data_IF_568288762075
#
_entry.id   IF_568288762075
#
_cell.length_a   1.000
_cell.length_b   1.000
_cell.length_c   1.000
_cell.angle_alpha   90.00
_cell.angle_beta   90.00
_cell.angle_gamma   90.00
#
_symmetry.space_group_name_H-M   'P 1'
#
loop_
_entity.id
_entity.type
_entity.pdbx_description
1 polymer ?
#
# COMPACT_ATOMS: atom_id res chain seq x y z
N UNK A 1 -3.34 -37.51 -8.03
CA UNK A 1 -3.78 -35.88 -8.23
C UNK A 1 -3.73 -35.56 -6.49
N UNK A 2 -2.89 -36.02 -5.25
CA UNK A 2 -2.61 -35.47 -3.84
C UNK A 2 -0.91 -34.82 -4.57
N UNK A 3 -0.49 -35.57 -5.37
CA UNK A 3 1.06 -35.25 -5.15
C UNK A 3 0.77 -33.56 -6.36
N UNK A 4 0.24 -33.67 -7.05
CA UNK A 4 0.49 -32.86 -8.65
C UNK A 4 -0.04 -31.50 -7.99
N UNK A 5 -1.13 -31.63 -6.61
CA UNK A 5 -1.22 -29.87 -6.25
C UNK A 5 -0.80 -29.86 -5.13
N UNK A 6 0.52 -30.53 -4.79
CA UNK A 6 1.76 -30.51 -3.56
C UNK A 6 3.04 -29.22 -4.58
N UNK A 7 2.55 -29.82 -5.88
CA UNK A 7 3.61 -29.45 -6.55
C UNK A 7 3.19 -27.97 -6.69
N UNK A 8 2.20 -28.21 -7.31
CA UNK A 8 1.39 -27.01 -7.36
C UNK A 8 1.47 -25.80 -6.37
N UNK A 9 1.41 -25.97 -5.04
CA UNK A 9 1.04 -24.83 -3.79
C UNK A 9 2.54 -24.94 -3.75
N UNK A 10 3.87 -25.76 -3.81
CA UNK A 10 4.96 -25.01 -3.64
C UNK A 10 5.59 -24.03 -4.88
N UNK A 11 5.63 -24.86 -5.51
CA UNK A 11 5.74 -23.40 -7.23
C UNK A 11 4.93 -22.04 -6.79
N UNK A 12 3.45 -21.90 -6.30
CA UNK A 12 2.74 -20.78 -6.24
C UNK A 12 3.43 -19.84 -4.97
N UNK A 13 3.85 -20.84 -3.55
CA UNK A 13 5.08 -20.06 -2.62
C UNK A 13 6.21 -19.76 -3.34
N UNK A 14 7.36 -20.52 -3.90
CA UNK A 14 8.60 -19.79 -4.40
C UNK A 14 8.18 -18.57 -5.36
N UNK A 15 7.00 -18.76 -6.26
CA UNK A 15 6.50 -17.20 -7.17
C UNK A 15 6.22 -16.30 -6.08
N UNK A 16 5.41 -16.63 -5.05
CA UNK A 16 5.20 -15.38 -3.82
C UNK A 16 6.13 -14.75 -3.08
N UNK A 17 7.70 -15.73 -2.93
CA UNK A 17 8.88 -15.46 -1.83
C UNK A 17 9.15 -14.81 -3.14
N UNK A 18 9.62 -15.33 -4.42
CA UNK A 18 10.01 -13.65 -4.75
C UNK A 18 9.68 -12.46 -5.20
N UNK A 19 8.49 -12.31 -4.73
CA UNK A 19 7.56 -11.04 -4.86
C UNK A 19 7.63 -10.27 -3.66
N UNK A 20 7.92 -10.96 -2.53
CA UNK A 20 7.67 -10.47 -1.06
C UNK A 20 8.82 -9.34 -0.14
N UNK A 21 9.47 -9.33 -1.82
CA UNK A 21 10.81 -8.00 -1.32
C UNK A 21 10.51 -6.61 -1.97
N UNK A 22 9.69 -6.15 -1.11
CA UNK A 22 8.91 -4.79 -1.39
C UNK A 22 10.00 -4.11 -0.97
N UNK A 23 10.71 -3.30 -1.61
CA UNK A 23 11.70 -2.42 -1.06
C UNK A 23 10.97 -1.21 -0.13
N UNK A 24 11.61 -0.83 1.02
CA UNK A 24 10.91 0.38 1.49
C UNK A 24 11.15 1.44 1.37
N UNK A 25 11.78 1.83 0.44
CA UNK A 25 12.18 3.16 -0.36
C UNK A 25 10.44 3.10 -1.03
N UNK A 26 10.24 2.23 -1.43
CA UNK A 26 9.33 1.95 -2.28
C UNK A 26 7.90 2.90 -1.70
N UNK A 27 8.07 2.05 -0.16
CA UNK A 27 6.30 2.31 0.45
C UNK A 27 7.04 4.03 0.70
N UNK A 28 8.35 4.58 1.31
CA UNK A 28 8.86 5.45 1.23
C UNK A 28 8.41 6.52 0.13
N UNK A 29 8.45 6.69 -0.91
CA UNK A 29 8.08 7.36 -2.00
C UNK A 29 7.11 7.93 -2.02
N UNK A 30 6.08 6.41 -2.52
CA UNK A 30 4.49 6.42 -2.30
C UNK A 30 3.62 7.11 -1.61
N UNK A 31 4.07 6.78 0.30
CA UNK A 31 3.84 7.65 1.03
C UNK A 31 4.08 9.32 0.82
N UNK A 32 5.19 9.56 0.81
CA UNK A 32 5.38 11.02 0.19
C UNK A 32 4.76 11.33 -0.68
N UNK A 33 4.13 10.66 -2.04
CA UNK A 33 3.67 11.43 -2.89
C UNK A 33 2.10 11.28 -2.78
N UNK A 34 1.71 10.18 -1.62
CA UNK A 34 0.12 10.75 -1.53
C UNK A 34 -0.08 11.62 -0.17
N UNK A 35 0.26 11.79 0.33
CA UNK A 35 1.01 13.06 1.76
C UNK A 35 0.98 14.16 0.79
N UNK A 36 2.21 14.56 -0.15
CA UNK A 36 1.54 15.80 -0.87
C UNK A 36 0.27 16.37 -1.15
N UNK A 37 -0.57 15.04 -2.21
CA UNK A 37 -1.52 15.36 -2.63
C UNK A 37 -2.74 15.41 -1.72
N UNK A 38 -2.85 14.60 -0.48
CA UNK A 38 -3.60 14.97 0.76
C UNK A 38 -3.24 16.50 1.25
N UNK A 39 -2.42 16.54 1.37
CA UNK A 39 -2.17 17.87 2.25
C UNK A 39 -2.73 18.95 1.66
N UNK A 40 -3.06 18.97 0.16
CA UNK A 40 -4.41 19.81 -0.31
C UNK A 40 -5.74 19.99 0.31
N UNK A 41 -5.89 18.97 0.63
CA UNK A 41 -7.22 18.57 0.95
C UNK A 41 -7.50 18.30 2.61
N UNK A 42 -6.78 17.69 3.41
CA UNK A 42 -6.62 17.48 4.68
C UNK A 42 -5.63 18.07 5.37
N UNK A 43 -5.84 18.33 6.91
CA UNK A 43 -4.76 18.47 7.69
C UNK A 43 -3.65 17.51 8.31
N UNK A 44 -2.74 16.80 7.34
CA UNK A 44 -2.22 15.79 7.44
C UNK A 44 -0.92 16.38 7.77
N UNK A 45 -0.13 15.35 8.42
CA UNK A 45 1.59 14.87 8.77
C UNK A 45 1.71 13.51 7.79
N UNK A 46 3.19 13.51 8.00
CA UNK A 46 3.72 11.78 7.64
C UNK A 46 3.38 11.09 9.29
N UNK A 47 3.60 11.06 9.92
CA UNK A 47 3.26 11.05 11.40
C UNK A 47 1.58 9.79 11.72
N UNK A 48 0.87 11.00 11.11
CA UNK A 48 -0.58 10.77 10.98
C UNK A 48 -1.24 9.69 9.78
N UNK A 49 0.00 9.16 9.18
CA UNK A 49 0.01 8.41 7.79
C UNK A 49 0.53 7.40 7.97
N UNK A 50 0.06 5.86 7.35
CA UNK A 50 -0.04 4.69 7.86
C UNK A 50 0.19 4.27 6.17
N UNK A 51 0.96 3.62 5.35
CA UNK A 51 1.35 3.20 4.38
C UNK A 51 1.98 1.30 3.88
N UNK A 52 1.24 0.79 4.11
CA UNK A 52 1.68 -0.78 3.79
C UNK A 52 1.58 -0.96 2.10
N UNK A 53 2.58 -1.48 1.63
CA UNK A 53 1.86 -2.88 0.26
C UNK A 53 2.93 -3.78 0.61
N UNK A 54 1.43 -4.39 0.57
CA UNK A 54 1.83 -6.10 0.78
C UNK A 54 1.22 -7.02 -0.73
N UNK A 55 1.28 -8.32 -0.46
CA UNK A 55 1.22 -9.24 -1.75
C UNK A 55 -0.16 -9.80 -1.15
N UNK A 56 -0.96 -9.88 -1.90
CA UNK A 56 -1.77 -10.74 -1.66
C UNK A 56 -1.92 -12.86 -1.68
N UNK A 57 -3.08 -13.35 -1.29
CA UNK A 57 -2.61 -14.70 -1.84
C UNK A 57 -2.24 -14.97 -3.24
N UNK A 58 -2.88 -14.25 -4.48
CA UNK A 58 -2.67 -14.38 -5.53
C UNK A 58 -1.70 -13.69 -6.24
N UNK A 59 -0.66 -13.38 -5.24
CA UNK A 59 0.48 -12.48 -6.11
C UNK A 59 0.15 -11.12 -6.45
N UNK A 60 -0.63 -10.26 -6.39
CA UNK A 60 -1.02 -8.84 -6.72
C UNK A 60 -0.31 -8.53 -5.28
N UNK A 61 -0.06 -7.01 -5.79
CA UNK A 61 0.41 -5.76 -4.79
C UNK A 61 -1.28 -5.28 -4.30
N UNK A 62 -1.03 -5.25 -2.87
CA UNK A 62 -2.36 -4.76 -2.25
C UNK A 62 -1.67 -3.54 -1.87
N UNK A 63 -2.05 -2.22 -1.97
CA UNK A 63 -1.62 -0.85 -1.27
C UNK A 63 -2.69 -0.49 -0.29
N UNK A 64 -2.05 -0.85 1.00
CA UNK A 64 -3.41 -0.20 1.80
C UNK A 64 -2.80 1.28 2.51
N UNK A 65 -3.53 2.01 2.84
CA UNK A 65 -3.36 3.51 3.39
C UNK A 65 -3.99 3.15 4.26
N UNK A 66 -4.15 4.12 5.92
CA UNK A 66 -4.98 4.24 6.86
C UNK A 66 -4.01 6.07 7.17
N UNK A 67 -5.07 6.62 7.34
CA UNK A 67 -4.78 8.44 7.38
C UNK A 67 -5.98 9.06 8.26
N UNK A 68 -5.66 9.59 9.80
CA UNK A 68 -6.23 10.08 10.29
C UNK A 68 -6.18 11.52 10.49
N UNK A 69 -6.81 12.60 10.42
CA UNK A 69 -7.17 14.03 10.38
C UNK A 69 -8.40 14.53 10.79
N UNK A 70 -7.79 15.80 11.66
CA UNK A 70 -8.64 16.67 12.53
C UNK A 70 -9.65 17.43 11.68
N UNK A 71 -9.29 17.74 10.14
CA UNK A 71 -10.53 18.59 9.86
C UNK A 71 -9.89 18.61 8.01
N UNK A 72 -10.37 18.55 7.46
CA UNK A 72 -10.78 18.29 6.07
C UNK A 72 -11.01 19.87 5.49
N UNK A 73 -9.67 19.99 4.83
CA UNK A 73 -9.91 21.43 4.08
C UNK A 73 -11.18 21.66 3.38
N UNK A 74 -11.49 23.10 3.47
CA UNK A 74 -13.00 23.35 2.78
C UNK A 74 -12.44 24.41 1.77
N UNK A 75 -12.25 23.43 0.49
CA UNK A 75 -11.54 24.24 -0.74
C UNK A 75 -12.98 25.43 -0.95
N UNK A 76 -12.20 26.34 -0.84
CA UNK A 76 -13.03 27.90 -0.95
C UNK A 76 -12.96 27.37 -2.54
N UNK A 77 -14.25 27.19 -3.17
CA UNK A 77 -14.70 27.66 -4.38
C UNK A 77 -14.95 28.70 -4.36
N UNK A 78 -13.93 29.07 -5.23
CA UNK A 78 -14.32 30.46 -6.00
C UNK A 78 -15.31 31.33 -6.23
N UNK A 79 -16.17 32.01 -5.56
CA UNK A 79 -17.33 32.69 -5.98
C UNK A 79 -18.09 32.83 -7.07
#
# INVERSE_FOLDING_TARGET
>A
MKELVKCENRLKNIMLMDKQEVPQRIVRVVKAELLYVLKNYFDVSSENMSVDISLNATGQYVLSMVMESDSIKVVNTLN
#
